data_IF_886701911115
#
_entry.id   IF_886701911115
#
_cell.length_a   1.000
_cell.length_b   1.000
_cell.length_c   1.000
_cell.angle_alpha   90.00
_cell.angle_beta   90.00
_cell.angle_gamma   90.00
#
_symmetry.space_group_name_H-M   'P 1'
#
loop_
_entity.id
_entity.type
_entity.pdbx_description
1 polymer ?
#
# COMPACT_ATOMS: atom_id res chain seq x y z
N UNK A 1 2.57 5.47 -8.62
CA UNK A 1 1.34 5.56 -8.27
C UNK A 1 0.74 6.87 -8.49
N UNK A 2 -0.76 6.97 -8.84
CA UNK A 2 -1.71 7.51 -8.75
C UNK A 2 -2.59 7.96 -8.31
N UNK A 3 -3.31 9.05 -7.89
CA UNK A 3 -4.55 8.87 -6.86
C UNK A 3 -5.40 8.79 -7.89
N UNK A 4 -5.55 9.00 -9.00
CA UNK A 4 -6.34 8.32 -10.36
C UNK A 4 -6.57 7.17 -10.43
N UNK A 5 -5.58 6.53 -10.73
CA UNK A 5 -5.73 5.32 -10.25
C UNK A 5 -5.96 4.30 -9.28
N UNK A 6 -5.98 5.05 -8.56
CA UNK A 6 -6.45 4.43 -7.20
C UNK A 6 -7.89 4.68 -7.28
N UNK A 7 -8.43 5.56 -7.98
CA UNK A 7 -9.77 5.67 -7.99
C UNK A 7 -10.73 4.90 -9.02
N UNK A 8 -9.85 4.95 -10.49
CA UNK A 8 -10.18 3.76 -11.01
C UNK A 8 -10.23 2.14 -10.82
N UNK A 9 -9.21 2.12 -9.30
CA UNK A 9 -9.47 0.48 -8.84
C UNK A 9 -10.40 0.70 -8.25
N UNK A 10 -10.67 1.44 -7.24
CA UNK A 10 -11.90 1.25 -7.01
C UNK A 10 -13.05 1.30 -7.44
N UNK A 11 -13.27 1.94 -8.66
CA UNK A 11 -14.52 1.89 -9.24
C UNK A 11 -14.60 0.33 -10.60
N UNK A 12 -13.35 -0.38 -10.24
CA UNK A 12 -13.29 -1.65 -10.87
C UNK A 12 -13.26 -2.65 -10.25
N UNK A 13 -12.60 -2.70 -8.84
CA UNK A 13 -12.69 -4.08 -7.79
C UNK A 13 -13.86 -3.64 -6.57
N UNK A 14 -14.27 -2.08 -6.53
CA UNK A 14 -14.82 -2.03 -5.30
C UNK A 14 -13.61 -1.79 -4.00
N UNK A 15 -14.50 -1.51 -3.07
CA UNK A 15 -13.65 -0.43 -2.31
C UNK A 15 -13.29 -1.95 -1.43
N UNK A 16 -13.57 -2.85 -0.85
CA UNK A 16 -12.87 -3.75 0.07
C UNK A 16 -11.92 -4.24 -0.88
N UNK A 17 -12.52 -5.06 -1.52
CA UNK A 17 -11.31 -5.26 -2.54
C UNK A 17 -10.18 -4.43 -2.89
N UNK A 18 -9.88 -3.21 -3.35
CA UNK A 18 -9.29 -2.25 -2.93
C UNK A 18 -8.13 -2.31 -1.72
N UNK A 19 -9.15 -2.30 -0.47
CA UNK A 19 -8.40 -1.79 0.61
C UNK A 19 -7.70 -3.21 1.03
N UNK A 20 -8.00 -4.50 0.42
CA UNK A 20 -7.04 -5.34 0.59
C UNK A 20 -5.78 -5.55 -0.01
N UNK A 21 -5.91 -5.31 -1.62
CA UNK A 21 -4.86 -5.11 -2.00
C UNK A 21 -3.71 -4.18 -1.90
N UNK A 22 -4.55 -2.69 -1.17
CA UNK A 22 -3.58 -1.71 -0.33
C UNK A 22 -2.92 -2.14 0.86
N UNK A 23 -3.67 -2.96 1.99
CA UNK A 23 -2.81 -3.42 2.84
C UNK A 23 -2.08 -4.44 2.65
N UNK A 24 -2.04 -5.25 1.95
CA UNK A 24 -0.41 -6.32 0.96
C UNK A 24 0.33 -5.42 0.67
N UNK A 25 0.21 -4.42 -0.07
CA UNK A 25 1.10 -3.47 -1.29
C UNK A 25 1.65 -2.26 0.28
N UNK A 26 0.95 -2.29 1.41
CA UNK A 26 1.87 -1.10 2.25
C UNK A 26 2.60 -2.10 3.79
N UNK A 27 2.49 -3.17 3.53
CA UNK A 27 2.88 -4.41 4.37
C UNK A 27 3.88 -4.64 4.80
N UNK A 28 5.35 -3.98 5.20
CA UNK A 28 6.69 -4.34 5.20
C UNK A 28 6.46 -5.98 5.61
N UNK A 29 7.27 -6.44 4.32
CA UNK A 29 7.64 -8.09 4.63
C UNK A 29 8.14 -8.87 5.64
N UNK A 30 9.01 -7.71 6.02
CA UNK A 30 9.97 -7.84 7.18
C UNK A 30 9.83 -7.81 8.60
N UNK A 31 8.86 -6.92 8.49
CA UNK A 31 8.28 -6.66 10.06
C UNK A 31 6.93 -6.31 10.21
N UNK A 32 6.54 -6.77 9.33
CA UNK A 32 5.04 -6.78 9.10
C UNK A 32 4.43 -5.21 9.35
N UNK A 33 5.21 -3.54 9.41
CA UNK A 33 4.91 -2.77 9.44
C UNK A 33 4.50 -1.77 8.57
N UNK A 34 4.03 -0.78 8.49
CA UNK A 34 3.85 0.07 7.28
C UNK A 34 4.58 0.97 6.72
N UNK A 35 4.37 0.68 5.20
CA UNK A 35 5.53 1.20 4.20
C UNK A 35 5.31 2.56 3.70
N UNK A 36 6.34 3.56 4.04
CA UNK A 36 5.81 5.47 3.43
C UNK A 36 5.52 5.39 2.19
N UNK A 37 4.06 5.89 1.60
CA UNK A 37 4.38 6.08 0.76
C UNK A 37 5.55 7.10 -0.41
N UNK A 38 6.00 8.25 0.80
CA UNK A 38 6.83 9.54 -0.08
C UNK A 38 8.10 8.60 0.08
N UNK A 39 8.67 7.72 1.22
CA UNK A 39 10.23 7.50 1.52
C UNK A 39 10.31 6.14 0.62
N UNK A 40 9.28 5.26 0.49
CA UNK A 40 9.67 3.57 0.02
C UNK A 40 10.52 3.09 1.21
N UNK A 41 9.83 3.66 2.65
CA UNK A 41 10.53 2.69 3.81
C UNK A 41 9.73 2.14 4.67
N UNK A 42 10.26 1.37 5.39
CA UNK A 42 9.58 0.61 6.66
C UNK A 42 9.46 1.99 7.33
N UNK A 43 7.99 2.21 8.34
CA UNK A 43 8.26 2.54 9.70
C UNK A 43 9.24 2.47 10.79
N UNK A 44 8.18 0.89 10.67
CA UNK A 44 9.26 0.12 12.04
C UNK A 44 10.72 -0.74 11.62
N UNK A 45 10.91 -0.82 10.85
CA UNK A 45 12.32 -1.52 10.50
C UNK A 45 13.41 -0.56 9.71
N UNK A 46 12.81 0.11 8.99
CA UNK A 46 13.71 1.18 8.02
C UNK A 46 14.29 0.60 6.95
N UNK A 47 13.55 -0.84 6.33
CA UNK A 47 13.74 -1.68 5.71
C UNK A 47 13.18 -0.69 4.20
N UNK A 48 13.85 -0.49 3.10
CA UNK A 48 13.57 0.17 2.03
C UNK A 48 12.39 -0.90 1.06
N UNK A 49 11.75 -0.34 0.53
CA UNK A 49 11.33 -1.68 -0.48
C UNK A 49 11.03 -1.41 -2.53
#
# INVERSE_FOLDING_TARGET
>A
MSVIENLENIKKLGIEEFLRNEKIRWTCIECGGTICVHKGSCYGCGRKT
#
